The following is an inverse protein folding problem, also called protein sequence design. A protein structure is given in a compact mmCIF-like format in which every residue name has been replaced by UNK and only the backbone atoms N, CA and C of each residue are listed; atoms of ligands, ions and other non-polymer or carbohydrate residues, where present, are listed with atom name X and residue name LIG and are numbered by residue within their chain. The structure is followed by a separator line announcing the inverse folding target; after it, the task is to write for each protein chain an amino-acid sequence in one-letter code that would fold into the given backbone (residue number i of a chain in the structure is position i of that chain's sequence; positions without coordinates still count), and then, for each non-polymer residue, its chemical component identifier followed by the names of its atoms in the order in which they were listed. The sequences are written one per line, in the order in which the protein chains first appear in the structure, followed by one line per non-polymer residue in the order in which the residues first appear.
data_IF_401835918994
#
_entry.id   IF_401835918994
#
_cell.length_a   1.000
_cell.length_b   1.000
_cell.length_c   1.000
_cell.angle_alpha   90.00
_cell.angle_beta   90.00
_cell.angle_gamma   90.00
#
_symmetry.space_group_name_H-M   'P 1'
#
loop_
_entity.id
_entity.type
_entity.pdbx_description
1 polymer ?
#
# COMPACT_ATOMS: atom_id res chain seq x y z
N UNK A 1 -9.05 -25.29 9.04
CA UNK A 1 -10.16 -25.55 8.39
C UNK A 1 -10.25 -25.61 7.12
N UNK A 2 -9.52 -24.62 6.44
CA UNK A 2 -8.73 -24.43 4.82
C UNK A 2 -8.62 -25.71 4.15
N UNK A 3 -8.11 -26.57 4.74
CA UNK A 3 -7.25 -27.96 5.07
C UNK A 3 -8.30 -29.09 4.70
N UNK A 4 -9.49 -28.86 5.49
CA UNK A 4 -10.11 -29.53 5.20
C UNK A 4 -11.44 -29.79 3.93
N UNK A 5 -11.50 -28.73 3.02
CA UNK A 5 -12.54 -28.32 2.26
C UNK A 5 -11.76 -29.35 1.30
N UNK A 6 -13.13 -29.91 0.06
CA UNK A 6 -12.96 -31.06 -0.65
C UNK A 6 -12.30 -30.32 -2.13
N UNK A 7 -11.79 -29.34 -2.16
CA UNK A 7 -11.58 -28.02 -3.28
C UNK A 7 -10.22 -27.43 -2.96
N UNK A 8 -8.93 -27.70 -3.51
CA UNK A 8 -8.00 -26.76 -3.66
C UNK A 8 -8.75 -25.59 -4.24
N UNK A 9 -8.53 -24.14 -3.11
CA UNK A 9 -8.19 -22.72 -3.66
C UNK A 9 -7.48 -22.87 -5.11
N UNK A 10 -7.50 -21.66 -5.68
CA UNK A 10 -6.43 -21.06 -6.71
C UNK A 10 -5.16 -20.95 -5.79
N UNK A 11 -4.26 -22.28 -6.69
CA UNK A 11 -2.67 -22.62 -6.20
C UNK A 11 -1.74 -21.38 -7.27
N UNK A 12 -0.82 -20.61 -6.88
CA UNK A 12 -0.40 -20.26 -7.59
C UNK A 12 0.84 -21.26 -7.58
N UNK A 13 0.88 -21.79 -8.68
CA UNK A 13 2.28 -22.41 -9.07
C UNK A 13 3.49 -21.71 -8.92
N UNK A 14 4.46 -21.66 -8.26
CA UNK A 14 5.94 -20.86 -8.04
C UNK A 14 6.28 -21.80 -9.81
N UNK A 15 6.02 -21.08 -10.89
CA UNK A 15 6.97 -21.14 -12.15
C UNK A 15 8.68 -21.03 -11.65
N UNK A 16 8.77 -22.71 -11.66
CA UNK A 16 10.36 -22.59 -11.63
C UNK A 16 10.85 -22.25 -12.63
N UNK A 17 10.26 -21.09 -12.88
CA UNK A 17 11.04 -20.02 -14.12
C UNK A 17 12.04 -19.65 -13.43
N UNK A 18 13.51 -20.12 -13.94
CA UNK A 18 14.88 -19.26 -13.42
C UNK A 18 14.61 -17.83 -13.98
N UNK A 19 13.96 -16.55 -13.21
CA UNK A 19 13.67 -15.17 -13.41
C UNK A 19 15.01 -14.24 -13.75
N UNK A 20 15.17 -13.65 -14.62
CA UNK A 20 16.41 -12.85 -15.18
C UNK A 20 16.47 -12.13 -13.66
N UNK A 21 18.09 -11.58 -13.09
CA UNK A 21 17.94 -11.09 -12.37
C UNK A 21 17.60 -9.40 -12.70
N UNK A 22 17.65 -9.05 -14.32
CA UNK A 22 17.76 -7.65 -14.74
C UNK A 22 16.93 -8.49 -15.88
N UNK A 23 15.35 -7.73 -15.88
CA UNK A 23 14.82 -7.58 -17.03
C UNK A 23 14.17 -6.39 -18.06
N UNK A 24 15.23 -6.48 -19.32
CA UNK A 24 15.26 -5.78 -20.23
C UNK A 24 13.68 -5.17 -20.44
N UNK A 25 12.98 -5.68 -20.41
CA UNK A 25 11.34 -5.88 -20.53
C UNK A 25 10.30 -4.96 -19.63
N UNK A 26 11.10 -5.39 -18.30
CA UNK A 26 10.62 -4.82 -16.97
C UNK A 26 10.59 -2.98 -16.58
N UNK A 27 9.73 -2.41 -16.57
CA UNK A 27 9.73 -0.64 -16.30
C UNK A 27 9.91 -0.57 -15.05
N UNK A 28 9.62 -1.69 -13.99
CA UNK A 28 10.40 -1.13 -12.57
C UNK A 28 12.11 -1.86 -12.84
N UNK A 29 12.47 -2.32 -13.15
CA UNK A 29 14.13 -2.39 -13.73
C UNK A 29 14.92 -1.47 -13.82
N UNK A 30 16.11 -1.20 -12.89
CA UNK A 30 17.01 -0.42 -13.33
C UNK A 30 17.48 -0.11 -15.13
N UNK A 31 17.22 1.33 -15.16
CA UNK A 31 17.27 1.69 -16.58
C UNK A 31 15.52 1.61 -17.66
N UNK A 32 14.73 1.10 -16.51
CA UNK A 32 13.40 0.59 -17.62
C UNK A 32 12.97 1.70 -17.77
N UNK A 33 12.12 1.93 -19.11
CA UNK A 33 10.93 2.97 -19.44
C UNK A 33 9.85 2.63 -18.62
N UNK A 34 9.70 3.55 -18.09
CA UNK A 34 8.04 3.93 -17.31
C UNK A 34 6.68 4.53 -18.51
N UNK A 35 5.79 4.53 -18.14
CA UNK A 35 5.17 5.21 -18.90
C UNK A 35 5.27 6.83 -18.93
N UNK A 36 4.72 7.08 -20.09
CA UNK A 36 4.97 8.63 -20.32
C UNK A 36 6.62 9.03 -20.97
N UNK A 37 7.14 7.89 -21.49
CA UNK A 37 8.95 7.93 -21.28
C UNK A 37 9.95 8.28 -20.32
N UNK A 38 9.35 8.16 -19.03
CA UNK A 38 10.63 8.46 -17.99
C UNK A 38 11.17 6.51 -17.69
N UNK A 39 12.80 7.16 -17.40
CA UNK A 39 13.46 6.10 -17.52
C UNK A 39 13.72 5.94 -16.14
N UNK A 40 14.00 4.94 -15.20
CA UNK A 40 14.58 4.60 -14.33
C UNK A 40 16.06 5.22 -13.86
N UNK A 41 16.55 5.55 -12.63
CA UNK A 41 18.03 5.58 -12.63
C UNK A 41 18.49 4.43 -12.53
N UNK A 42 19.89 4.04 -12.95
CA UNK A 42 20.68 2.82 -12.41
C UNK A 42 21.02 2.85 -10.67
N UNK A 43 19.48 2.64 -10.63
CA UNK A 43 19.57 2.32 -8.33
C UNK A 43 19.80 1.11 -8.14
N UNK A 44 20.85 0.77 -7.16
CA UNK A 44 21.38 -0.37 -6.77
C UNK A 44 21.23 -0.53 -5.35
N UNK A 45 20.02 -0.10 -4.79
CA UNK A 45 19.15 -0.35 -3.50
C UNK A 45 17.48 0.01 -4.47
N UNK A 46 16.97 0.17 -3.13
CA UNK A 46 15.62 0.45 -2.70
C UNK A 46 15.30 2.39 -3.60
N UNK A 47 14.74 2.08 -4.62
CA UNK A 47 14.00 3.18 -5.54
C UNK A 47 12.35 3.64 -5.61
N UNK A 48 12.40 4.89 -5.44
CA UNK A 48 11.01 5.26 -5.21
C UNK A 48 10.44 6.43 -6.03
N UNK A 49 9.58 6.59 -6.68
CA UNK A 49 8.50 7.16 -7.57
C UNK A 49 7.31 7.61 -7.48
N UNK A 50 7.04 8.53 -7.91
CA UNK A 50 5.72 9.28 -7.89
C UNK A 50 4.89 8.13 -8.97
N UNK A 51 3.63 7.32 -8.60
CA UNK A 51 3.28 6.30 -9.54
C UNK A 51 2.51 7.00 -10.70
N UNK A 52 2.83 6.67 -11.99
CA UNK A 52 2.36 6.81 -13.45
C UNK A 52 0.83 7.17 -13.47
N UNK A 53 0.70 5.93 -12.45
CA UNK A 53 -1.43 5.97 -13.08
C UNK A 53 -1.34 5.88 -11.29
N UNK A 54 -1.50 6.98 -10.98
CA UNK A 54 -2.22 7.47 -9.69
C UNK A 54 -3.56 7.45 -8.47
N UNK A 55 -4.25 6.15 -8.34
CA UNK A 55 -5.09 6.22 -7.49
C UNK A 55 -6.07 7.41 -6.72
N UNK A 56 -4.78 8.17 -6.05
CA UNK A 56 -5.22 9.34 -5.25
C UNK A 56 -4.38 10.26 -6.14
N UNK A 57 -4.78 11.60 -6.16
CA UNK A 57 -4.35 13.02 -7.51
C UNK A 57 -4.29 14.01 -5.88
N UNK A 58 -3.42 15.14 -6.01
CA UNK A 58 -3.43 16.33 -5.20
C UNK A 58 -4.19 17.09 -5.79
N UNK A 59 -4.49 17.28 -7.11
CA UNK A 59 -5.98 18.28 -7.81
C UNK A 59 -6.98 17.66 -7.50
N UNK A 60 -8.01 18.62 -7.47
CA UNK A 60 -9.30 18.19 -7.50
C UNK A 60 -9.73 18.26 -9.21
N UNK A 61 -9.08 18.72 -9.77
CA UNK A 61 -9.54 18.70 -11.37
C UNK A 61 -9.21 17.88 -12.10
N UNK A 62 -8.17 16.90 -11.90
CA UNK A 62 -8.61 14.88 -12.32
C UNK A 62 -10.41 14.22 -12.33
N UNK A 63 -10.83 14.59 -11.35
CA UNK A 63 -12.30 14.00 -11.56
C UNK A 63 -12.88 14.53 -12.61
N UNK A 64 -12.75 15.50 -13.60
CA UNK A 64 -13.31 16.15 -14.64
C UNK A 64 -13.20 15.94 -15.76
N UNK A 65 -11.80 14.95 -15.87
CA UNK A 65 -11.35 14.70 -17.25
C UNK A 65 -12.25 13.51 -17.77
N UNK A 66 -13.08 12.19 -17.20
CA UNK A 66 -13.77 11.45 -17.63
C UNK A 66 -14.41 12.45 -19.26
N UNK A 67 -14.69 11.64 -20.42
CA UNK A 67 -15.10 11.81 -21.56
C UNK A 67 -16.86 12.57 -21.08
N UNK A 68 -17.08 13.53 -21.96
CA UNK A 68 -18.51 14.70 -21.47
C UNK A 68 -19.58 13.73 -22.03
N UNK A 69 -19.41 12.53 -21.91
CA UNK A 69 -20.89 11.72 -22.33
C UNK A 69 -21.34 10.99 -20.84
N UNK A 70 -20.80 11.71 -19.92
CA UNK A 70 -21.38 11.31 -18.63
C UNK A 70 -20.77 12.10 -17.75
N UNK A 71 -21.62 13.07 -17.00
CA UNK A 71 -21.52 13.82 -15.75
C UNK A 71 -21.31 15.23 -15.72
N UNK A 72 -21.45 16.10 -16.12
CA UNK A 72 -21.86 17.35 -15.46
C UNK A 72 -22.01 17.40 -14.19
N UNK A 73 -20.80 17.08 -13.99
CA UNK A 73 -20.98 17.30 -12.68
C UNK A 73 -20.05 18.75 -12.22
N UNK A 74 -20.17 19.70 -12.30
CA UNK A 74 -19.51 21.14 -12.35
C UNK A 74 -19.46 21.11 -10.74
N UNK A 75 -18.51 21.74 -10.28
CA UNK A 75 -17.86 22.12 -9.17
C UNK A 75 -18.71 23.17 -8.59
N UNK A 76 -19.82 23.24 -7.80
CA UNK A 76 -19.98 23.63 -6.21
C UNK A 76 -21.54 23.32 -5.64
N UNK A 77 -22.39 22.10 -6.65
CA UNK A 77 -23.08 21.18 -5.68
C UNK A 77 -22.91 20.72 -6.40
N UNK A 78 -22.45 19.37 -5.02
CA UNK A 78 -22.86 17.93 -4.55
C UNK A 78 -24.23 18.10 -4.74
N UNK A 79 -24.87 16.97 -5.91
CA UNK A 79 -26.65 16.94 -5.91
C UNK A 79 -26.80 16.55 -4.67
N UNK A 80 -28.18 17.10 -4.06
CA UNK A 80 -28.92 16.94 -3.16
C UNK A 80 -28.89 15.50 -2.38
N UNK A 81 -29.06 14.83 -3.37
CA UNK A 81 -29.01 13.22 -3.19
C UNK A 81 -27.50 13.03 -3.15
N UNK A 82 -26.56 13.58 -3.01
CA UNK A 82 -25.39 12.98 -2.15
C UNK A 82 -25.18 13.23 -1.10
N UNK A 83 -26.31 14.02 -0.16
CA UNK A 83 -26.14 14.73 1.32
C UNK A 83 -27.54 13.79 1.83
N UNK A 84 -28.00 12.91 1.08
CA UNK A 84 -28.81 11.79 2.01
C UNK A 84 -27.80 11.14 2.57
N UNK A 85 -28.77 10.83 3.99
CA UNK A 85 -28.03 10.15 4.95
C UNK A 85 -27.83 8.57 4.74
N UNK A 86 -28.09 7.86 3.38
CA UNK A 86 -28.27 7.13 3.09
C UNK A 86 -26.65 6.84 1.84
N UNK A 87 -26.70 7.87 1.24
CA UNK A 87 -25.94 7.88 0.06
C UNK A 87 -24.76 9.13 0.21
N UNK A 88 -23.24 8.96 0.32
CA UNK A 88 -22.73 9.52 0.65
C UNK A 88 -21.48 9.53 0.42
N UNK A 89 -20.83 10.58 -0.53
CA UNK A 89 -19.37 10.31 -1.19
C UNK A 89 -18.63 11.82 -0.75
N UNK A 90 -17.52 11.67 -0.52
CA UNK A 90 -16.97 12.47 -0.04
C UNK A 90 -15.48 12.76 -1.17
N UNK A 91 -14.73 13.42 -1.62
CA UNK A 91 -13.62 13.16 -2.23
C UNK A 91 -12.31 13.03 -1.70
N UNK A 92 -11.38 12.11 -1.98
CA UNK A 92 -10.29 11.55 -1.12
C UNK A 92 -9.00 12.05 -2.26
N UNK A 93 -7.80 12.92 -1.85
CA UNK A 93 -7.21 13.40 -1.95
C UNK A 93 -5.64 13.06 -1.28
N UNK A 94 -4.82 12.42 -2.47
CA UNK A 94 -3.74 12.26 -2.14
C UNK A 94 -2.21 12.27 -2.78
N UNK A 95 -1.29 11.35 -2.42
CA UNK A 95 -0.12 10.67 -3.17
C UNK A 95 0.01 9.40 -3.05
N UNK A 96 0.25 9.08 -4.44
CA UNK A 96 0.78 7.78 -4.51
C UNK A 96 2.07 7.36 -4.99
N UNK A 97 3.36 6.55 -4.52
CA UNK A 97 4.20 6.05 -4.87
C UNK A 97 3.89 4.77 -4.79
N UNK A 98 5.29 4.64 -5.77
CA UNK A 98 5.86 2.98 -6.06
C UNK A 98 7.13 2.83 -5.26
N UNK A 99 7.35 1.69 -5.00
CA UNK A 99 8.46 1.78 -4.13
C UNK A 99 9.22 0.40 -4.66
N UNK A 100 10.34 0.10 -5.29
CA UNK A 100 11.04 -0.85 -5.58
C UNK A 100 11.77 -1.42 -5.01
N UNK A 101 11.79 -2.80 -3.96
CA UNK A 101 12.53 -2.88 -3.23
C UNK A 101 14.01 -3.32 -3.36
N UNK A 102 14.50 -4.09 -4.56
CA UNK A 102 15.67 -4.41 -5.05
C UNK A 102 16.02 -3.78 -6.48
N UNK A 103 17.12 -3.61 -6.98
CA UNK A 103 17.26 -3.67 -8.41
C UNK A 103 17.27 -5.12 -9.13
N UNK A 104 17.50 -6.12 -8.18
CA UNK A 104 16.76 -7.73 -8.54
C UNK A 104 15.19 -8.04 -8.96
N UNK A 105 15.09 -8.61 -10.17
CA UNK A 105 13.99 -8.37 -10.74
C UNK A 105 13.49 -9.69 -9.90
N UNK A 106 14.28 -10.89 -9.40
CA UNK A 106 14.03 -12.07 -9.06
C UNK A 106 14.01 -12.69 -7.91
N UNK A 107 13.66 -11.66 -6.96
CA UNK A 107 13.99 -10.89 -5.32
C UNK A 107 12.64 -11.57 -5.27
N UNK A 108 11.98 -11.13 -3.74
CA UNK A 108 10.79 -10.86 -3.01
C UNK A 108 11.31 -10.81 -1.61
N UNK A 109 10.85 -10.18 -0.68
CA UNK A 109 11.32 -9.90 0.60
C UNK A 109 11.51 -10.98 1.34
N UNK A 110 11.37 -12.05 1.57
CA UNK A 110 11.74 -13.60 1.71
C UNK A 110 12.87 -13.98 1.25
N UNK A 111 13.38 -13.96 -0.08
CA UNK A 111 14.50 -14.15 -0.73
C UNK A 111 15.57 -13.12 -0.39
N UNK A 112 15.10 -11.45 0.28
CA UNK A 112 16.20 -10.83 -0.18
C UNK A 112 17.37 -10.91 1.38
N UNK A 113 18.30 -10.29 1.56
CA UNK A 113 19.58 -10.13 2.74
C UNK A 113 18.52 -9.32 3.90
N UNK A 114 19.29 -9.59 5.33
CA UNK A 114 19.01 -8.39 6.06
C UNK A 114 19.41 -7.28 6.30
N UNK A 115 20.31 -7.09 5.64
CA UNK A 115 20.93 -5.82 5.11
C UNK A 115 19.69 -4.68 4.06
N UNK A 116 19.44 -5.97 3.28
CA UNK A 116 18.75 -5.20 2.10
C UNK A 116 17.25 -4.84 2.74
N UNK A 117 16.49 -5.77 2.99
CA UNK A 117 15.66 -5.40 4.25
C UNK A 117 15.35 -4.24 4.64
N UNK A 118 16.57 -3.95 5.65
CA UNK A 118 16.43 -2.93 6.63
C UNK A 118 16.74 -1.70 5.64
N UNK A 119 17.23 -1.48 4.54
CA UNK A 119 17.62 -0.37 3.89
C UNK A 119 15.17 -0.29 3.21
N UNK A 120 14.71 -1.77 3.13
CA UNK A 120 13.48 -1.23 2.50
C UNK A 120 12.83 -0.86 3.69
N UNK A 121 12.83 -1.03 5.10
CA UNK A 121 12.64 -0.53 6.24
C UNK A 121 12.62 0.88 6.36
N UNK A 122 13.89 1.14 5.97
CA UNK A 122 14.47 2.77 6.42
C UNK A 122 13.78 3.31 5.53
N UNK A 123 13.80 2.97 3.59
CA UNK A 123 12.75 3.68 3.20
C UNK A 123 11.35 3.76 3.45
N UNK A 124 10.35 2.59 4.15
CA UNK A 124 9.94 3.08 4.92
C UNK A 124 9.10 4.18 5.71
N UNK A 125 10.02 3.92 6.66
CA UNK A 125 9.83 4.90 7.94
C UNK A 125 10.23 6.64 7.30
N UNK A 126 11.41 6.48 6.38
CA UNK A 126 11.45 8.14 5.66
C UNK A 126 10.49 8.51 5.01
N UNK A 127 10.03 7.46 4.12
CA UNK A 127 8.53 8.18 3.36
C UNK A 127 7.31 8.13 4.21
N UNK A 128 7.36 7.38 5.81
CA UNK A 128 6.02 7.57 6.44
C UNK A 128 6.22 8.96 7.00
N UNK A 129 7.61 9.51 7.40
CA UNK A 129 7.70 10.54 8.27
C UNK A 129 8.14 12.04 7.51
N UNK A 130 8.02 11.77 6.01
CA UNK A 130 7.79 13.05 4.85
C UNK A 130 6.49 12.84 4.83
N UNK A 131 5.76 12.47 4.32
CA UNK A 131 5.04 12.07 3.83
C UNK A 131 3.46 12.63 4.86
N UNK A 132 3.69 12.29 6.40
CA UNK A 132 2.95 12.23 7.08
C UNK A 132 2.77 14.10 7.44
N UNK A 133 4.18 14.54 6.89
CA UNK A 133 3.78 16.05 7.49
C UNK A 133 4.17 17.21 6.15
N UNK A 134 3.40 16.53 5.17
CA UNK A 134 2.35 17.22 4.30
C UNK A 134 1.36 17.54 4.47
N UNK A 135 0.75 18.89 4.31
CA UNK A 135 -0.88 19.42 4.49
C UNK A 135 -1.53 18.58 3.70
N UNK A 136 -2.18 18.39 4.50
CA UNK A 136 -3.41 18.03 4.01
C UNK A 136 -3.29 15.99 3.86
N UNK A 137 -2.66 15.66 3.94
CA UNK A 137 -2.36 14.36 4.78
C UNK A 137 -2.93 13.65 6.01
N UNK A 138 -3.61 12.74 5.78
CA UNK A 138 -4.50 12.13 7.23
C UNK A 138 -3.85 11.09 7.77
N UNK A 139 -3.89 10.29 6.92
CA UNK A 139 -3.10 8.91 6.90
C UNK A 139 -2.02 8.46 5.61
N UNK A 140 -1.06 7.44 5.99
CA UNK A 140 0.24 6.87 5.24
C UNK A 140 -0.25 5.09 4.82
N UNK A 141 -0.75 4.58 4.22
CA UNK A 141 -0.45 3.37 4.00
C UNK A 141 0.53 3.11 3.05
N UNK A 142 1.51 1.96 3.50
CA UNK A 142 2.43 1.26 2.86
C UNK A 142 2.24 -0.42 2.71
N UNK A 143 2.11 -1.09 1.72
CA UNK A 143 1.25 -2.45 1.23
C UNK A 143 2.45 -2.86 0.13
N UNK A 144 2.02 -4.02 -0.10
CA UNK A 144 2.63 -5.31 -1.04
C UNK A 144 1.37 -6.12 -1.53
N UNK A 145 1.21 -6.10 -3.24
CA UNK A 145 0.36 -6.85 -3.28
C UNK A 145 1.19 -8.23 -4.20
N UNK A 146 1.69 -9.20 -3.42
CA UNK A 146 1.88 -9.78 -4.09
C UNK A 146 1.81 -11.76 -4.86
N UNK A 147 1.83 -11.86 -6.09
CA UNK A 147 1.17 -12.60 -6.85
C UNK A 147 0.13 -12.19 -7.26
N UNK A 148 0.00 -12.59 -8.76
CA UNK A 148 -1.19 -12.44 -9.92
C UNK A 148 -2.20 -12.88 -9.07
N UNK A 149 -3.00 -13.77 -8.05
CA UNK A 149 -3.98 -13.72 -7.99
C UNK A 149 -4.19 -12.34 -6.67
N UNK A 150 -3.46 -11.77 -6.49
CA UNK A 150 -3.77 -10.54 -5.64
C UNK A 150 -3.43 -9.26 -6.44
N UNK A 151 -3.60 -9.18 -7.51
CA UNK A 151 -3.60 -8.63 -8.63
C UNK A 151 -2.50 -7.40 -8.68
N UNK A 152 -0.49 -7.99 -8.47
CA UNK A 152 0.30 -8.01 -8.83
C UNK A 152 0.55 -8.19 -10.12
N UNK A 153 0.40 -6.94 -11.08
CA UNK A 153 1.44 -7.42 -12.33
C UNK A 153 2.42 -7.09 -12.92
N UNK A 154 3.05 -6.97 -11.93
CA UNK A 154 4.69 -7.23 -12.38
C UNK A 154 5.67 -7.80 -11.26
N UNK A 155 6.45 -8.61 -11.01
CA UNK A 155 6.84 -9.71 -10.43
C UNK A 155 7.80 -8.82 -9.80
N UNK A 156 8.71 -8.10 -10.40
CA UNK A 156 9.51 -7.34 -9.64
C UNK A 156 9.59 -6.94 -8.12
N UNK A 157 10.47 -6.74 -7.22
CA UNK A 157 9.70 -6.79 -6.03
C UNK A 157 9.65 -5.10 -5.70
N UNK A 158 8.33 -5.22 -5.79
CA UNK A 158 7.88 -3.45 -5.17
C UNK A 158 6.48 -3.57 -4.45
N UNK A 159 6.25 -2.57 -3.98
CA UNK A 159 5.41 -2.25 -2.97
C UNK A 159 4.47 -0.66 -3.39
N UNK A 160 3.66 -0.23 -2.98
CA UNK A 160 2.83 1.04 -3.09
C UNK A 160 2.92 1.61 -1.55
N UNK A 161 2.99 3.19 -1.32
CA UNK A 161 2.72 4.01 -0.67
C UNK A 161 1.78 4.91 -1.05
N UNK A 162 0.76 4.74 -0.06
CA UNK A 162 -0.61 5.90 -0.57
C UNK A 162 -0.64 6.68 0.65
N UNK A 163 -0.54 8.12 0.36
CA UNK A 163 -0.70 9.24 1.41
C UNK A 163 -2.22 10.14 1.47
N UNK A 164 -3.07 9.68 1.99
CA UNK A 164 -4.46 9.82 1.59
C UNK A 164 -4.78 11.01 2.94
N UNK A 165 -5.61 12.22 2.40
CA UNK A 165 -6.40 13.18 3.22
C UNK A 165 -7.51 12.66 4.32
N UNK A 166 -8.20 11.63 4.30
CA UNK A 166 -8.74 10.77 5.19
C UNK A 166 -8.07 9.67 5.95
N UNK A 167 -8.65 9.71 6.92
CA UNK A 167 -8.61 8.28 7.33
C UNK A 167 -9.52 7.08 6.63
N UNK A 168 -8.98 5.67 6.75
CA UNK A 168 -9.59 4.92 5.53
C UNK A 168 -10.42 4.38 6.56
N UNK A 169 -11.30 3.69 6.85
CA UNK A 169 -12.80 2.89 7.61
C UNK A 169 -12.03 2.01 8.29
N UNK A 170 -10.97 0.99 8.04
CA UNK A 170 -10.35 0.09 8.84
C UNK A 170 -9.94 0.99 9.83
N UNK A 171 -8.80 1.59 9.70
CA UNK A 171 -7.79 2.28 10.80
C UNK A 171 -8.47 3.01 11.86
N UNK A 172 -9.63 3.56 10.49
CA UNK A 172 -10.39 4.69 11.86
C UNK A 172 -11.18 4.14 12.65
N UNK A 173 -11.88 2.61 12.07
CA UNK A 173 -12.57 1.67 13.59
C UNK A 173 -11.40 0.73 14.77
N UNK A 174 -10.13 0.75 14.12
CA UNK A 174 -8.90 0.11 15.02
C UNK A 174 -8.76 1.69 15.52
N UNK A 175 -8.61 2.85 15.31
CA UNK A 175 -8.27 3.90 16.35
C UNK A 175 -9.35 3.93 17.27
N UNK A 176 -10.59 4.04 16.84
CA UNK A 176 -11.81 4.63 17.83
C UNK A 176 -11.74 3.09 18.85
N UNK A 177 -10.99 1.74 18.73
CA UNK A 177 -11.66 1.02 19.57
C UNK A 177 -10.47 0.94 20.43
N UNK A 178 -8.87 1.27 19.87
CA UNK A 178 -7.86 1.63 20.69
C UNK A 178 -8.15 2.94 21.87
N UNK A 179 -8.59 3.85 21.35
CA UNK A 179 -9.30 5.05 22.01
C UNK A 179 -10.44 5.05 23.32
N UNK A 180 -11.43 4.13 22.95
CA UNK A 180 -11.73 3.74 23.90
C UNK A 180 -11.31 2.54 24.55
N UNK A 181 -10.49 1.49 24.63
CA UNK A 181 -10.10 1.17 25.87
C UNK A 181 -9.55 1.52 26.34
N UNK A 182 -8.51 3.03 25.98
CA UNK A 182 -7.95 3.86 26.81
C UNK A 182 -8.48 4.67 27.79
N UNK A 183 -9.71 4.73 27.14
CA UNK A 183 -10.57 5.72 27.96
C UNK A 183 -11.18 4.94 29.34
N UNK A 184 -11.05 3.82 29.01
CA UNK A 184 -11.96 2.60 30.03
C UNK A 184 -11.07 2.04 30.83
N UNK A 185 -9.48 1.65 30.70
CA UNK A 185 -9.10 1.50 31.10
C UNK A 185 -7.62 1.31 31.85
N UNK A 186 -7.29 3.18 31.33
CA UNK A 186 -6.73 3.80 31.64
C UNK A 186 -4.91 3.40 30.99
N UNK A 187 -5.12 1.99 30.10
CA UNK A 187 -4.12 1.52 29.42
C UNK A 187 -3.90 1.15 28.19
N UNK A 188 -2.73 1.08 27.53
CA UNK A 188 -3.15 0.71 25.77
C UNK A 188 -3.48 -0.56 25.73
N UNK A 189 -4.38 -1.06 24.65
CA UNK A 189 -4.49 -2.23 24.23
C UNK A 189 -4.03 -2.60 23.24
N UNK A 190 -3.21 -2.32 22.79
CA UNK A 190 -2.03 -2.87 22.21
C UNK A 190 -0.85 -3.71 22.95
N UNK A 191 -0.31 -2.96 24.25
CA UNK A 191 0.44 -3.04 25.05
C UNK A 191 -0.32 -4.55 26.33
N UNK A 192 -1.00 -3.92 26.44
CA UNK A 192 -1.94 -5.10 27.32
C UNK A 192 -2.66 -6.59 26.57
N UNK A 193 -2.50 -6.31 25.73
CA UNK A 193 -3.01 -7.65 24.79
C UNK A 193 -1.57 -8.23 24.19
N UNK A 194 -0.46 -7.63 24.29
CA UNK A 194 0.74 -8.07 24.11
C UNK A 194 1.66 -8.71 25.35
N UNK A 195 1.16 -8.48 26.41
CA UNK A 195 1.31 -8.71 27.84
C UNK A 195 0.76 -10.08 27.99
N UNK A 196 -0.55 -9.81 27.65
CA UNK A 196 -1.17 -11.13 27.89
C UNK A 196 -0.71 -12.36 26.55
N UNK A 197 -0.38 -11.90 25.52
CA UNK A 197 -0.02 -13.05 24.70
C UNK A 197 1.43 -14.01 25.26
N UNK A 198 2.47 -12.75 25.29
CA UNK A 198 3.73 -13.46 26.12
C UNK A 198 3.37 -14.09 27.36
N UNK A 199 2.39 -13.98 28.07
CA UNK A 199 1.65 -15.08 29.13
C UNK A 199 1.34 -16.28 29.08
N UNK A 200 0.38 -16.36 27.79
CA UNK A 200 -0.45 -17.20 27.37
C UNK A 200 0.65 -18.08 26.55
N UNK A 201 1.31 -17.69 25.53
CA UNK A 201 2.01 -18.24 24.51
C UNK A 201 1.13 -18.48 23.30
N UNK A 202 -0.07 -18.59 23.33
CA UNK A 202 -0.68 -19.39 21.91
C UNK A 202 -0.41 -18.98 20.85
N UNK A 203 -0.54 -17.73 20.56
CA UNK A 203 -0.39 -17.10 19.31
C UNK A 203 0.96 -16.17 19.03
N UNK A 204 2.01 -16.80 19.64
CA UNK A 204 3.47 -16.64 19.56
C UNK A 204 3.86 -17.60 18.21
N UNK A 205 4.50 -16.39 17.51
CA UNK A 205 5.54 -17.47 16.15
C UNK A 205 6.64 -17.72 16.50
N UNK A 206 6.92 -16.20 17.36
CA UNK A 206 8.90 -16.09 17.00
C UNK A 206 8.77 -14.99 18.14
N UNK A 207 9.66 -15.22 19.05
CA UNK A 207 9.90 -14.30 20.45
C UNK A 207 11.56 -13.92 20.55
N UNK A 208 11.73 -13.22 21.06
CA UNK A 208 12.82 -12.92 20.85
C UNK A 208 13.31 -12.70 22.68
#
# INVERSE_FOLDING_TARGET
QRTLRPWLGALEQDSEEERLSLDPSCYLCPGGERAGGAKNPDYSGVFIFDNDFPALTSSSESILSAPAESAEISGSSLDPLLRDSLLRAEPVKGICRVICYSPRHDLNLARMTRSSILGVVSAFVDQTAELSKRSGISYVQIFENHGEAMGCSNPHPHGQIWASSNLPDLPRIETSAQENYLRQRGSCLLCDYLAREKKEGKRILFSN
#
